data_IF_513134646629
#
_entry.id   IF_513134646629
#
_cell.length_a   1.000
_cell.length_b   1.000
_cell.length_c   1.000
_cell.angle_alpha   90.00
_cell.angle_beta   90.00
_cell.angle_gamma   90.00
#
_symmetry.space_group_name_H-M   'P 1'
#
loop_
_entity.id
_entity.type
_entity.pdbx_description
1 polymer ?
#
# COMPACT_ATOMS: atom_id res chain seq x y z
N UNK A 1 -43.97 62.95 59.87
CA UNK A 1 -44.63 62.71 58.25
C UNK A 1 -43.41 63.21 57.28
N UNK A 2 -43.27 62.45 56.67
CA UNK A 2 -42.11 62.08 55.57
C UNK A 2 -42.45 60.69 54.70
N UNK A 3 -42.80 61.19 53.64
CA UNK A 3 -43.15 60.12 52.47
C UNK A 3 -41.46 59.80 51.91
N UNK A 4 -41.32 58.16 52.02
CA UNK A 4 -40.24 57.91 51.52
C UNK A 4 -40.54 57.39 50.41
N UNK A 5 -39.73 57.96 49.34
CA UNK A 5 -40.10 57.56 47.81
C UNK A 5 -38.81 56.34 47.51
N UNK A 6 -39.55 55.00 47.47
CA UNK A 6 -38.74 53.99 46.72
C UNK A 6 -38.78 54.18 45.04
N UNK A 7 -36.82 54.16 44.96
CA UNK A 7 -36.49 53.79 43.18
C UNK A 7 -36.02 52.86 43.30
N UNK A 8 -36.66 51.88 42.48
CA UNK A 8 -36.38 50.63 42.14
C UNK A 8 -35.27 50.90 40.82
N UNK A 9 -34.57 50.76 40.98
CA UNK A 9 -33.29 50.39 39.90
C UNK A 9 -33.51 49.28 39.14
N UNK A 10 -33.86 49.27 38.31
CA UNK A 10 -33.23 48.22 37.12
C UNK A 10 -32.43 47.73 36.46
N UNK A 11 -31.75 46.86 37.24
CA UNK A 11 -30.23 46.44 36.92
C UNK A 11 -30.52 45.18 35.56
N UNK A 12 -30.47 45.85 34.30
CA UNK A 12 -30.17 45.11 32.89
C UNK A 12 -28.77 44.25 33.14
N UNK A 13 -29.12 42.80 33.34
CA UNK A 13 -28.10 42.38 33.17
C UNK A 13 -28.39 41.59 31.69
N UNK A 14 -27.06 41.97 31.36
CA UNK A 14 -26.79 42.03 29.27
C UNK A 14 -26.30 40.65 29.27
N UNK A 15 -26.35 39.20 29.60
CA UNK A 15 -25.73 38.32 29.09
C UNK A 15 -24.97 38.13 28.10
N UNK A 16 -23.75 38.18 27.71
CA UNK A 16 -22.92 38.19 26.67
C UNK A 16 -22.98 36.48 26.60
N UNK A 17 -24.02 36.15 25.66
CA UNK A 17 -23.58 34.42 25.47
C UNK A 17 -22.32 34.29 24.62
N UNK A 18 -21.00 34.21 24.99
CA UNK A 18 -19.64 33.86 24.79
C UNK A 18 -19.69 32.72 24.11
N UNK A 19 -20.35 32.09 22.54
CA UNK A 19 -19.96 31.41 21.85
C UNK A 19 -19.07 31.13 21.77
N UNK A 20 -18.36 29.99 22.58
CA UNK A 20 -17.46 29.25 22.45
C UNK A 20 -17.16 28.71 21.26
N UNK A 21 -16.41 29.59 20.32
CA UNK A 21 -16.34 28.80 18.92
C UNK A 21 -14.90 27.77 19.54
N UNK A 22 -15.18 26.83 19.71
CA UNK A 22 -14.60 25.17 19.71
C UNK A 22 -13.56 25.39 18.71
N UNK A 23 -12.61 25.84 18.14
CA UNK A 23 -12.12 25.42 16.87
C UNK A 23 -11.28 23.67 17.46
N UNK A 24 -12.10 23.22 16.66
CA UNK A 24 -11.89 22.08 16.69
C UNK A 24 -10.60 21.75 16.18
N UNK A 25 -9.65 21.88 16.99
CA UNK A 25 -8.33 20.88 16.67
C UNK A 25 -8.21 19.88 15.73
N UNK A 26 -7.62 20.18 14.33
CA UNK A 26 -7.63 19.20 13.33
C UNK A 26 -7.09 17.94 14.18
N UNK A 27 -8.00 16.80 13.50
CA UNK A 27 -7.44 15.43 14.25
C UNK A 27 -6.30 15.01 12.91
N UNK A 28 -5.16 14.57 13.69
CA UNK A 28 -4.15 14.42 12.66
C UNK A 28 -4.07 12.78 12.74
N UNK A 29 -4.09 12.19 11.71
CA UNK A 29 -3.64 10.69 11.35
C UNK A 29 -2.49 10.68 10.46
N UNK A 30 -1.70 9.28 11.30
CA UNK A 30 -0.19 9.23 11.03
C UNK A 30 -0.03 7.97 9.88
N UNK A 31 -0.07 7.78 8.54
CA UNK A 31 -0.02 7.14 7.40
C UNK A 31 1.86 6.57 7.23
N UNK A 32 2.12 5.06 7.54
CA UNK A 32 2.88 4.50 7.02
C UNK A 32 3.14 4.31 5.35
N UNK A 33 3.77 4.62 4.55
CA UNK A 33 4.12 4.70 2.96
C UNK A 33 5.08 4.03 1.83
N UNK A 34 5.11 3.50 1.31
CA UNK A 34 6.03 3.33 0.09
C UNK A 34 5.94 4.61 -0.85
N UNK A 35 6.96 4.70 -1.28
CA UNK A 35 7.11 5.98 -2.03
C UNK A 35 6.41 6.27 -3.27
N UNK A 36 6.21 5.31 -4.47
CA UNK A 36 5.42 5.36 -5.07
C UNK A 36 4.82 3.70 -5.20
N UNK A 37 3.34 3.66 -5.82
CA UNK A 37 2.35 4.77 -5.84
C UNK A 37 2.00 5.59 -4.46
N UNK A 38 1.85 5.10 -3.63
CA UNK A 38 1.24 5.28 -2.31
C UNK A 38 1.33 6.41 -1.55
N UNK A 39 2.37 7.24 -1.58
CA UNK A 39 2.58 8.32 -0.72
C UNK A 39 2.13 9.68 -1.76
N UNK A 40 2.48 8.83 -3.48
CA UNK A 40 1.81 10.21 -4.17
C UNK A 40 0.57 10.15 -4.27
N UNK A 41 -0.27 8.72 -3.78
CA UNK A 41 -2.09 8.72 -3.72
C UNK A 41 -1.87 9.40 -2.33
N UNK A 42 -1.72 9.36 -1.24
CA UNK A 42 -2.05 9.97 -0.05
C UNK A 42 -1.39 11.67 -0.32
N UNK A 43 -0.80 11.83 -1.25
CA UNK A 43 -0.57 13.34 -1.37
C UNK A 43 -1.61 13.77 -2.04
N UNK A 44 -2.28 13.35 -2.68
CA UNK A 44 -4.18 13.34 -3.55
C UNK A 44 -5.10 13.98 -2.68
N UNK A 45 -4.77 12.56 -1.49
CA UNK A 45 -5.84 12.86 -0.62
C UNK A 45 -5.62 14.06 0.96
N UNK A 46 -4.66 14.31 0.79
CA UNK A 46 -3.99 15.10 2.02
C UNK A 46 -5.22 16.66 1.99
N UNK A 47 -5.08 17.08 0.87
CA UNK A 47 -5.70 18.75 0.70
C UNK A 47 -7.40 18.25 0.88
N UNK A 48 -7.70 16.93 0.81
CA UNK A 48 -9.26 16.68 0.90
C UNK A 48 -9.68 16.72 1.72
N UNK A 49 -8.43 15.64 2.66
CA UNK A 49 -8.33 15.63 4.61
C UNK A 49 -8.47 16.89 5.35
N UNK A 50 -7.77 17.72 4.60
CA UNK A 50 -7.27 19.07 5.10
C UNK A 50 -8.73 19.91 5.83
N UNK A 51 -9.80 20.41 4.52
CA UNK A 51 -10.85 20.46 4.19
C UNK A 51 -11.91 19.64 4.93
N UNK A 52 -11.98 18.43 5.61
CA UNK A 52 -12.11 18.08 6.39
C UNK A 52 -11.97 18.22 8.03
N UNK A 53 -10.89 19.23 7.98
CA UNK A 53 -10.65 18.93 9.72
C UNK A 53 -9.28 17.41 10.24
N UNK A 54 -8.99 17.28 8.91
CA UNK A 54 -7.80 16.14 9.28
C UNK A 54 -6.74 16.26 8.93
N UNK A 55 -5.22 16.15 9.41
CA UNK A 55 -4.18 16.31 9.21
C UNK A 55 -3.76 15.39 8.82
N UNK A 56 -3.26 14.95 7.24
CA UNK A 56 -2.53 13.60 7.24
C UNK A 56 -1.14 13.91 7.24
N UNK A 57 -0.38 13.31 8.19
CA UNK A 57 1.09 12.27 8.21
C UNK A 57 1.50 11.60 7.66
N UNK A 58 2.34 12.15 6.46
CA UNK A 58 3.00 10.71 5.95
C UNK A 58 4.49 10.04 6.36
N UNK A 59 4.66 9.04 6.58
CA UNK A 59 5.83 8.70 6.90
C UNK A 59 6.12 7.52 5.78
N UNK A 60 7.53 7.89 5.42
CA UNK A 60 7.62 7.07 4.23
C UNK A 60 8.54 6.18 4.30
N UNK A 61 8.38 4.74 4.24
CA UNK A 61 9.20 3.67 4.34
C UNK A 61 10.08 3.07 2.98
N UNK A 62 11.21 2.56 2.97
CA UNK A 62 11.40 1.69 1.59
C UNK A 62 11.32 0.01 1.64
N UNK A 63 11.35 -0.82 2.60
CA UNK A 63 10.63 -2.04 3.03
C UNK A 63 9.10 -2.21 3.51
N UNK A 64 9.08 -3.66 3.61
CA UNK A 64 8.12 -3.81 3.85
C UNK A 64 7.67 -4.65 4.77
N UNK A 65 8.29 -4.17 5.96
CA UNK A 65 8.18 -4.85 7.60
C UNK A 65 8.25 -3.98 8.52
N UNK A 66 8.62 -3.10 8.52
CA UNK A 66 8.54 -1.84 9.33
C UNK A 66 7.86 -1.15 9.59
N UNK A 67 6.42 -0.75 8.26
CA UNK A 67 5.76 -0.07 8.28
C UNK A 67 4.36 -0.91 9.51
N UNK A 68 4.55 -2.31 9.28
CA UNK A 68 2.96 -2.60 9.85
C UNK A 68 3.78 -3.16 11.43
N UNK A 69 5.00 -2.99 11.80
CA UNK A 69 5.68 -2.96 12.97
C UNK A 69 5.01 -1.38 13.74
N UNK A 70 5.66 -0.34 13.04
CA UNK A 70 4.53 1.10 13.65
C UNK A 70 3.31 0.81 13.66
N UNK A 71 2.50 -0.10 12.86
CA UNK A 71 1.49 0.62 13.02
C UNK A 71 0.86 -0.81 14.56
N UNK A 72 1.45 -1.46 14.35
CA UNK A 72 1.29 -2.86 15.48
C UNK A 72 1.80 -2.10 16.83
N UNK A 73 3.11 -1.63 16.98
CA UNK A 73 3.39 -0.87 18.49
C UNK A 73 2.90 0.39 18.34
N UNK A 74 1.58 0.91 17.69
CA UNK A 74 0.94 2.09 18.07
C UNK A 74 2.00 3.21 17.81
N UNK A 75 2.68 3.34 16.61
CA UNK A 75 3.65 4.56 16.57
C UNK A 75 3.48 5.42 15.25
N UNK A 76 2.29 4.35 14.28
CA UNK A 76 1.31 5.01 13.16
C UNK A 76 0.55 4.41 13.57
N UNK A 77 -1.15 5.58 13.14
CA UNK A 77 -2.18 5.09 12.99
C UNK A 77 -3.09 4.21 11.92
N UNK A 78 -1.89 4.00 11.15
CA UNK A 78 -2.52 2.82 9.65
C UNK A 78 -0.86 3.08 8.98
N UNK A 79 -1.33 2.31 7.53
CA UNK A 79 0.21 1.83 6.85
C UNK A 79 -1.14 1.72 5.62
N UNK A 80 0.12 1.80 4.83
CA UNK A 80 -0.51 2.12 3.25
C UNK A 80 0.86 1.62 1.94
N UNK A 81 1.05 -0.30 1.78
CA UNK A 81 2.04 -0.10 1.38
C UNK A 81 1.92 -1.60 0.90
N UNK A 82 0.99 -2.06 1.23
CA UNK A 82 1.03 -4.03 1.03
C UNK A 82 -0.51 -4.49 0.71
N UNK A 83 -0.66 -5.25 0.23
CA UNK A 83 -1.45 -5.92 -0.31
C UNK A 83 -2.62 -7.29 0.82
N UNK A 84 -3.69 -7.41 0.58
CA UNK A 84 -4.46 -8.49 1.43
C UNK A 84 -3.58 -10.08 1.98
N UNK A 85 -3.08 -10.62 0.95
CA UNK A 85 -2.39 -11.75 0.85
C UNK A 85 -1.17 -11.68 2.36
N UNK A 86 -0.27 -10.02 1.92
CA UNK A 86 0.64 -10.01 2.86
C UNK A 86 0.62 -9.50 4.31
N UNK A 87 -0.53 -9.01 4.61
CA UNK A 87 -1.13 -8.31 5.67
C UNK A 87 -1.85 -9.74 6.55
N UNK A 88 -2.31 -10.59 5.76
CA UNK A 88 -2.78 -11.98 6.23
C UNK A 88 -1.42 -12.64 6.65
N UNK A 89 -0.92 -12.99 6.04
CA UNK A 89 0.30 -13.16 6.55
C UNK A 89 1.47 -13.11 7.80
N UNK A 90 1.17 -11.74 7.79
CA UNK A 90 1.84 -10.72 8.57
C UNK A 90 1.07 -11.03 9.91
N UNK A 91 -0.29 -10.80 9.95
CA UNK A 91 -0.83 -11.56 11.52
C UNK A 91 -1.14 -12.79 11.62
N UNK A 92 -1.03 -13.64 10.74
CA UNK A 92 -0.98 -14.97 11.45
C UNK A 92 0.41 -15.25 12.24
N UNK A 93 1.73 -14.67 11.48
CA UNK A 93 2.91 -15.23 11.81
C UNK A 93 3.40 -14.66 13.30
N UNK A 94 2.77 -13.10 13.19
CA UNK A 94 2.91 -12.15 13.95
C UNK A 94 2.17 -12.28 15.30
N UNK A 95 0.84 -12.62 14.95
CA UNK A 95 -0.26 -12.50 15.78
C UNK A 95 -0.47 -11.23 16.41
N UNK A 96 -1.03 -9.65 15.40
CA UNK A 96 -0.96 -8.60 15.35
C UNK A 96 -2.17 -8.52 15.58
N UNK A 97 -2.91 -7.61 15.70
CA UNK A 97 -4.22 -6.71 16.05
C UNK A 97 -4.14 -5.84 14.87
N UNK A 98 -3.65 -5.75 13.48
CA UNK A 98 -3.75 -5.02 12.22
C UNK A 98 -5.25 -5.78 11.41
N UNK A 99 -5.81 -4.78 11.07
CA UNK A 99 -6.80 -4.89 10.53
C UNK A 99 -7.08 -4.04 8.88
N UNK A 100 -7.28 -4.67 8.23
CA UNK A 100 -7.75 -4.07 6.80
C UNK A 100 -9.14 -3.24 7.14
N UNK A 101 -8.64 -2.07 6.56
CA UNK A 101 -9.69 -0.32 7.07
C UNK A 101 -10.38 -0.14 5.50
N UNK A 102 -9.72 -0.54 4.22
CA UNK A 102 -10.49 -0.07 3.11
C UNK A 102 -9.01 -0.87 1.95
N UNK A 103 -9.64 -1.19 0.72
CA UNK A 103 -9.04 -1.67 -0.14
C UNK A 103 -8.66 -0.38 -1.37
N UNK A 104 -7.70 -0.17 -2.51
CA UNK A 104 -7.44 1.18 -3.11
C UNK A 104 -7.03 0.82 -4.13
N UNK A 105 -6.00 -0.18 -4.33
CA UNK A 105 -5.85 -0.50 -5.97
C UNK A 105 -5.23 -1.54 -5.91
N UNK A 106 -4.49 -2.19 -6.99
CA UNK A 106 -3.89 -3.14 -7.74
C UNK A 106 -2.74 -2.88 -8.54
N UNK A 107 -1.23 -3.48 -8.10
CA UNK A 107 0.09 -2.71 -9.06
C UNK A 107 0.23 -4.71 -9.80
N UNK A 108 -0.07 -4.67 -10.59
CA UNK A 108 0.54 -6.22 -11.70
C UNK A 108 1.90 -6.03 -11.40
N UNK A 109 2.82 -7.23 -11.02
CA UNK A 109 3.69 -7.54 -10.75
C UNK A 109 4.71 -8.06 -12.46
N UNK A 110 5.54 -7.57 -12.46
CA UNK A 110 6.39 -7.97 -13.81
C UNK A 110 7.42 -8.56 -13.12
N UNK A 111 8.07 -9.43 -14.61
CA UNK A 111 9.19 -10.17 -15.11
C UNK A 111 10.10 -9.00 -15.94
N UNK A 112 11.66 -8.38 -15.13
CA UNK A 112 12.16 -7.38 -16.13
C UNK A 112 13.47 -7.91 -15.98
N UNK A 113 14.41 -7.64 -17.16
CA UNK A 113 15.95 -8.24 -17.79
C UNK A 113 16.18 -6.75 -18.10
N UNK A 114 17.67 -6.45 -18.04
CA UNK A 114 18.88 -5.60 -19.26
C UNK A 114 19.19 -6.43 -19.93
N UNK A 115 19.41 -7.78 -19.94
CA UNK A 115 20.17 -9.12 -20.96
C UNK A 115 18.94 -9.27 -21.83
N UNK A 116 17.82 -9.68 -21.75
CA UNK A 116 17.03 -9.94 -22.47
C UNK A 116 16.08 -9.50 -23.09
N UNK A 117 14.95 -9.45 -24.04
CA UNK A 117 13.98 -8.57 -24.26
C UNK A 117 12.74 -9.74 -24.13
N UNK A 118 12.57 -10.66 -24.54
CA UNK A 118 12.11 -11.48 -24.78
C UNK A 118 12.04 -13.00 -24.01
N UNK A 119 10.82 -13.44 -23.53
CA UNK A 119 10.81 -14.81 -22.78
C UNK A 119 11.57 -16.03 -22.85
N UNK A 120 11.61 -16.32 -24.88
CA UNK A 120 12.27 -17.62 -25.13
C UNK A 120 13.33 -16.75 -25.68
N UNK A 121 14.49 -15.94 -24.97
CA UNK A 121 15.69 -15.95 -25.02
C UNK A 121 16.58 -15.90 -23.58
N UNK A 122 15.55 -16.62 -22.60
CA UNK A 122 15.79 -17.38 -21.57
C UNK A 122 16.75 -18.23 -20.97
N UNK A 123 17.71 -18.28 -21.05
CA UNK A 123 18.58 -19.75 -21.52
C UNK A 123 18.20 -21.08 -20.26
N UNK A 124 18.60 -22.34 -20.81
CA UNK A 124 18.63 -22.99 -19.58
C UNK A 124 19.76 -22.11 -18.65
N UNK A 125 19.28 -22.93 -17.28
CA UNK A 125 20.75 -22.29 -16.07
C UNK A 125 20.45 -21.11 -15.76
N UNK A 126 19.71 -19.86 -16.48
CA UNK A 126 19.88 -18.49 -16.55
C UNK A 126 19.15 -18.60 -14.69
N UNK A 127 19.30 -17.35 -14.49
CA UNK A 127 19.33 -17.38 -12.62
C UNK A 127 18.24 -15.89 -12.79
N UNK A 128 17.28 -16.33 -12.06
CA UNK A 128 15.66 -15.38 -11.90
C UNK A 128 15.90 -15.21 -10.42
N UNK A 129 15.93 -13.72 -10.27
CA UNK A 129 15.56 -13.15 -8.94
C UNK A 129 14.12 -13.05 -8.32
N UNK A 130 13.67 -13.13 -7.60
CA UNK A 130 12.65 -12.91 -7.20
C UNK A 130 12.22 -12.68 -5.50
N UNK A 131 10.90 -11.77 -4.75
CA UNK A 131 11.46 -12.06 -3.64
C UNK A 131 11.04 -12.85 -2.46
N UNK A 132 11.93 -12.81 -1.37
CA UNK A 132 12.21 -13.60 -0.45
C UNK A 132 10.83 -13.47 0.61
N UNK A 133 10.03 -12.83 1.06
CA UNK A 133 9.12 -12.72 1.34
C UNK A 133 7.51 -13.70 1.03
N UNK A 134 7.21 -14.42 2.11
CA UNK A 134 6.21 -16.03 1.55
C UNK A 134 5.16 -15.52 0.53
N UNK A 135 4.69 -14.22 0.40
CA UNK A 135 3.39 -13.96 -0.08
C UNK A 135 4.43 -13.73 -1.77
N UNK A 136 5.01 -12.55 -2.06
CA UNK A 136 5.34 -12.07 -2.88
C UNK A 136 6.42 -12.96 -3.67
N UNK A 137 7.32 -13.96 -3.00
CA UNK A 137 7.77 -15.28 -3.52
C UNK A 137 6.95 -16.19 -4.05
N UNK A 138 5.80 -16.36 -3.50
CA UNK A 138 4.72 -17.66 -4.23
C UNK A 138 4.25 -16.57 -5.08
N UNK A 139 3.97 -15.37 -5.26
CA UNK A 139 3.10 -14.72 -6.57
C UNK A 139 4.51 -14.61 -7.53
N UNK A 140 5.42 -14.12 -7.44
CA UNK A 140 6.68 -14.48 -8.41
C UNK A 140 6.42 -16.02 -9.33
N UNK A 141 6.65 -16.74 -8.64
CA UNK A 141 6.56 -18.02 -9.13
C UNK A 141 5.32 -18.53 -9.74
N UNK A 142 4.04 -17.83 -9.32
CA UNK A 142 2.76 -18.12 -9.97
C UNK A 142 2.62 -17.25 -11.47
N UNK A 143 3.54 -16.01 -11.24
CA UNK A 143 3.67 -15.31 -12.32
C UNK A 143 4.69 -16.10 -13.58
N UNK A 144 5.83 -17.03 -13.05
CA UNK A 144 6.66 -17.49 -13.75
C UNK A 144 6.03 -18.80 -14.35
N UNK A 145 4.88 -19.58 -13.68
CA UNK A 145 4.30 -20.47 -14.03
C UNK A 145 3.24 -20.05 -14.90
N UNK A 146 2.50 -19.33 -14.82
CA UNK A 146 1.44 -18.57 -16.24
C UNK A 146 1.79 -18.17 -17.27
N UNK A 147 3.58 -17.93 -17.06
CA UNK A 147 4.30 -18.01 -18.22
C UNK A 147 5.09 -19.30 -18.79
N UNK A 148 4.45 -20.25 -18.32
CA UNK A 148 4.85 -21.71 -18.78
C UNK A 148 6.55 -21.65 -18.46
N UNK A 149 7.12 -21.03 -17.68
CA UNK A 149 8.50 -21.39 -16.93
C UNK A 149 9.44 -22.64 -16.25
N UNK A 150 7.96 -22.67 -15.57
CA UNK A 150 7.59 -23.83 -14.37
C UNK A 150 6.74 -24.21 -14.22
N UNK A 151 6.66 -25.17 -13.38
CA UNK A 151 5.09 -25.88 -12.98
C UNK A 151 5.37 -26.10 -11.77
N UNK A 152 4.44 -25.46 -10.56
CA UNK A 152 3.99 -26.21 -8.91
C UNK A 152 3.25 -27.14 -9.03
N UNK A 153 3.44 -28.05 -8.05
CA UNK A 153 3.07 -29.25 -7.30
C UNK A 153 1.02 -28.19 -7.06
N UNK A 154 1.05 -27.56 -6.71
CA UNK A 154 -0.45 -26.97 -6.39
C UNK A 154 -0.22 -25.65 -7.01
N UNK A 155 -0.46 -25.40 -8.27
CA UNK A 155 -0.93 -24.35 -9.36
C UNK A 155 -2.14 -23.21 -8.33
N UNK A 156 -2.02 -22.82 -7.18
CA UNK A 156 -3.34 -21.93 -6.58
C UNK A 156 -2.09 -21.85 -5.14
N UNK A 157 -1.57 -22.43 -4.72
CA UNK A 157 -0.38 -22.10 -3.53
C UNK A 157 -0.19 -20.66 -3.40
N UNK A 158 -0.61 -20.03 -2.93
CA UNK A 158 -0.22 -18.47 -2.86
C UNK A 158 0.76 -18.29 -1.47
N UNK A 159 1.29 -19.51 -1.15
CA UNK A 159 2.64 -19.46 -0.34
C UNK A 159 3.45 -20.37 -0.59
N UNK A 160 3.72 -20.73 -2.24
CA UNK A 160 4.45 -21.76 -2.34
C UNK A 160 5.82 -20.95 -2.62
N UNK A 161 6.96 -22.38 -2.39
CA UNK A 161 8.32 -21.96 -2.17
C UNK A 161 9.00 -22.63 -3.73
N UNK A 162 10.02 -22.42 -3.60
CA UNK A 162 11.08 -23.12 -4.54
C UNK A 162 11.28 -24.51 -4.65
N UNK A 163 10.81 -25.03 -3.17
CA UNK A 163 10.75 -26.72 -3.46
C UNK A 163 9.19 -26.68 -3.43
N UNK A 164 8.46 -26.42 -3.97
CA UNK A 164 7.40 -26.22 -4.16
C UNK A 164 7.34 -26.81 -6.21
N UNK A 165 8.67 -26.44 -6.64
CA UNK A 165 9.01 -26.84 -7.86
C UNK A 165 8.47 -27.85 -8.34
N UNK A 166 7.70 -28.34 -9.24
CA UNK A 166 7.53 -29.63 -9.97
C UNK A 166 8.11 -30.10 -11.04
N UNK A 167 8.61 -28.91 -11.71
CA UNK A 167 8.63 -28.81 -13.06
C UNK A 167 9.52 -27.26 -13.47
N UNK A 168 10.98 -27.38 -13.92
CA UNK A 168 11.50 -26.58 -14.76
C UNK A 168 12.62 -26.86 -15.48
N UNK A 169 11.58 -26.80 -16.81
CA UNK A 169 12.22 -27.45 -17.99
C UNK A 169 13.89 -26.81 -18.51
N UNK A 170 13.69 -25.41 -17.98
CA UNK A 170 15.00 -24.62 -18.33
C UNK A 170 15.94 -24.73 -17.75
N UNK A 171 16.03 -25.41 -16.45
CA UNK A 171 17.13 -25.33 -14.88
C UNK A 171 17.08 -24.13 -14.33
N UNK A 172 15.95 -23.64 -14.46
CA UNK A 172 15.91 -21.80 -13.93
C UNK A 172 16.90 -21.96 -12.48
N UNK A 173 17.91 -20.92 -12.06
CA UNK A 173 18.28 -20.78 -10.74
C UNK A 173 17.79 -19.88 -9.94
N UNK A 174 16.85 -20.26 -9.20
CA UNK A 174 16.26 -18.57 -8.18
C UNK A 174 17.19 -18.13 -6.99
N UNK A 175 16.92 -16.87 -7.16
CA UNK A 175 17.55 -15.96 -6.19
C UNK A 175 16.38 -15.16 -5.18
N UNK A 176 17.04 -15.69 -4.31
CA UNK A 176 15.75 -14.94 -3.13
C UNK A 176 16.29 -13.85 -2.74
N UNK A 177 15.53 -12.80 -2.58
CA UNK A 177 15.88 -11.27 -2.22
C UNK A 177 15.10 -10.28 -2.03
N UNK A 178 15.33 -9.91 -0.73
CA UNK A 178 14.36 -8.47 -0.43
C UNK A 178 14.15 -7.61 -1.85
N UNK A 179 12.61 -7.35 -1.72
CA UNK A 179 11.78 -6.98 -2.86
C UNK A 179 12.42 -5.40 -3.06
N UNK A 180 13.12 -4.49 -2.39
CA UNK A 180 13.81 -3.46 -2.36
C UNK A 180 14.82 -3.73 -3.10
N UNK A 181 15.70 -4.67 -3.42
CA UNK A 181 16.62 -4.70 -3.61
C UNK A 181 16.75 -5.26 -5.24
N UNK A 182 16.03 -5.88 -5.78
CA UNK A 182 15.37 -7.10 -7.11
C UNK A 182 15.75 -5.59 -8.01
N UNK A 183 15.38 -4.45 -8.40
CA UNK A 183 15.78 -3.74 -9.37
C UNK A 183 17.52 -3.60 -9.41
N UNK A 184 17.57 -3.56 -8.28
CA UNK A 184 19.67 -3.45 -8.46
C UNK A 184 20.18 -4.55 -8.60
N UNK A 185 19.51 -5.76 -8.66
CA UNK A 185 19.93 -7.13 -8.92
C UNK A 185 20.05 -7.66 -10.95
N UNK A 186 19.41 -6.55 -11.58
CA UNK A 186 19.24 -6.71 -12.95
C UNK A 186 20.39 -6.67 -13.83
N UNK A 187 21.26 -6.43 -13.44
CA UNK A 187 22.94 -6.61 -13.95
C UNK A 187 23.27 -7.67 -13.35
N UNK A 188 22.95 -8.18 -12.44
CA UNK A 188 23.64 -9.51 -11.93
C UNK A 188 23.62 -11.21 -12.55
N UNK A 189 21.86 -10.88 -12.69
CA UNK A 189 21.03 -12.03 -13.11
C UNK A 189 20.11 -11.96 -14.14
N UNK A 190 19.80 -12.92 -14.73
CA UNK A 190 19.28 -12.85 -16.25
C UNK A 190 17.75 -12.31 -16.07
N UNK A 191 17.24 -12.57 -15.07
CA UNK A 191 15.84 -11.53 -15.26
C UNK A 191 15.61 -11.66 -13.50
N UNK A 192 14.45 -10.58 -13.23
CA UNK A 192 14.28 -10.34 -11.65
C UNK A 192 12.82 -10.04 -11.79
N UNK A 193 11.68 -10.80 -11.16
CA UNK A 193 10.72 -10.16 -10.78
C UNK A 193 10.22 -9.55 -9.85
N UNK A 194 9.60 -8.56 -10.33
CA UNK A 194 9.82 -7.14 -9.29
C UNK A 194 8.55 -6.62 -9.27
N UNK A 195 8.06 -6.63 -7.85
CA UNK A 195 6.93 -5.61 -7.18
C UNK A 195 7.12 -4.33 -8.02
N UNK A 196 5.86 -3.95 -8.85
CA UNK A 196 5.50 -2.80 -9.17
C UNK A 196 6.11 -1.21 -8.83
N UNK A 197 5.55 -1.12 -7.56
CA UNK A 197 6.56 0.11 -6.09
C UNK A 197 7.65 -0.25 -6.77
N UNK A 198 8.46 -0.86 -6.55
CA UNK A 198 10.02 -0.62 -6.57
C UNK A 198 10.49 -1.09 -8.04
N UNK A 199 9.78 -1.39 -8.97
CA UNK A 199 10.09 -1.49 -10.40
C UNK A 199 9.43 0.33 -10.83
N UNK A 200 8.61 1.30 -10.90
CA UNK A 200 8.40 2.28 -10.92
C UNK A 200 9.60 3.34 -10.36
N UNK A 201 10.03 3.17 -8.64
CA UNK A 201 10.77 3.50 -7.79
C UNK A 201 12.31 3.67 -8.84
N UNK A 202 12.77 2.68 -9.54
CA UNK A 202 13.55 2.72 -10.22
C UNK A 202 13.49 3.00 -11.79
N UNK A 203 12.71 3.42 -11.86
CA UNK A 203 12.05 4.34 -13.45
C UNK A 203 11.64 3.10 -14.70
N UNK A 204 11.72 1.76 -13.92
CA UNK A 204 11.19 0.69 -15.27
C UNK A 204 9.64 0.99 -15.03
N UNK A 205 9.29 1.22 -16.13
CA UNK A 205 7.85 1.01 -16.65
C UNK A 205 7.40 -0.16 -16.87
N UNK A 206 6.09 -0.58 -16.38
CA UNK A 206 5.57 -1.61 -15.57
C UNK A 206 5.01 -2.54 -16.84
N UNK A 207 4.77 -1.65 -17.87
CA UNK A 207 3.67 -1.83 -19.13
C UNK A 207 4.96 -1.86 -20.83
N UNK A 208 5.91 -1.28 -20.40
CA UNK A 208 6.97 -1.21 -21.32
C UNK A 208 7.91 -1.90 -21.34
N UNK A 209 8.62 -2.43 -19.75
CA UNK A 209 9.58 -2.44 -20.20
C UNK A 209 9.69 -4.37 -19.32
N UNK A 210 8.62 -4.51 -19.27
CA UNK A 210 8.33 -5.90 -18.62
C UNK A 210 8.10 -6.98 -19.71
N UNK A 211 8.88 -8.10 -19.30
CA UNK A 211 8.99 -9.18 -20.21
C UNK A 211 7.36 -10.00 -20.52
N UNK A 212 7.41 -10.06 -19.28
CA UNK A 212 5.64 -10.75 -18.65
C UNK A 212 5.18 -9.75 -17.17
N UNK A 213 4.04 -9.62 -17.42
CA UNK A 213 2.98 -8.96 -16.68
C UNK A 213 2.08 -8.99 -15.96
N UNK A 214 1.70 -9.37 -14.66
CA UNK A 214 0.28 -9.89 -14.21
C UNK A 214 -1.15 -9.41 -14.52
N UNK A 215 -1.96 -10.14 -14.79
CA UNK A 215 -3.32 -9.38 -15.08
C UNK A 215 -3.82 -8.36 -14.14
N UNK A 216 -4.43 -7.62 -14.02
CA UNK A 216 -4.87 -6.52 -13.25
C UNK A 216 -6.32 -7.04 -11.82
N UNK A 217 -7.01 -8.54 -12.40
CA UNK A 217 -7.69 -8.97 -11.64
C UNK A 217 -7.15 -9.92 -10.96
N UNK A 218 -6.25 -9.26 -10.16
CA UNK A 218 -5.77 -10.43 -8.78
C UNK A 218 -6.33 -10.20 -7.64
N UNK A 219 -6.14 -11.14 -6.64
CA UNK A 219 -6.73 -10.97 -5.45
C UNK A 219 -5.60 -10.26 -4.62
N UNK A 220 -4.38 -9.25 -5.27
CA UNK A 220 -3.42 -8.68 -4.82
C UNK A 220 -3.53 -7.26 -4.25
N UNK A 221 -5.12 -6.74 -4.09
CA UNK A 221 -5.34 -5.44 -3.91
C UNK A 221 -4.66 -4.53 -2.79
N UNK A 222 -3.96 -4.18 -2.79
CA UNK A 222 -3.65 -2.73 -1.67
C UNK A 222 -4.23 -2.05 -1.09
N UNK A 223 -3.89 -2.43 0.37
CA UNK A 223 -5.21 -2.15 1.53
C UNK A 223 -4.30 -0.74 2.09
N UNK A 224 -5.44 0.21 2.94
CA UNK A 224 -4.77 0.73 4.06
C UNK A 224 -5.44 -0.29 5.58
N UNK A 225 -4.00 -0.20 6.52
CA UNK A 225 -4.22 -1.22 7.46
C UNK A 225 -4.04 -0.23 8.76
N UNK A 226 -5.12 -0.80 9.91
CA UNK A 226 -4.31 0.06 11.16
C UNK A 226 -4.70 -0.55 12.16
N UNK A 227 -4.33 -0.73 13.39
CA UNK A 227 -4.22 -1.12 14.86
C UNK A 227 -5.72 -1.32 14.79
N UNK A 228 -6.71 -2.26 15.44
CA UNK A 228 -8.29 -2.10 15.82
C UNK A 228 -8.41 -0.72 16.87
N UNK A 229 -7.82 -0.16 17.44
CA UNK A 229 -7.76 1.23 17.97
C UNK A 229 -7.75 2.42 17.01
N UNK A 230 -6.82 2.29 16.25
CA UNK A 230 -6.97 3.41 15.43
C UNK A 230 -8.32 3.37 14.01
N UNK A 231 -8.48 2.30 13.94
CA UNK A 231 -9.66 1.96 13.16
C UNK A 231 -11.07 2.10 13.35
N UNK A 232 -10.74 3.03 14.49
CA UNK A 232 -12.08 3.23 14.93
C UNK A 232 -12.25 5.31 14.82
N UNK A 233 -10.88 5.54 14.74
CA UNK A 233 -10.78 7.16 14.75
C UNK A 233 -11.66 7.44 13.60
N UNK A 234 -12.56 8.57 13.63
CA UNK A 234 -13.23 9.25 12.36
C UNK A 234 -11.87 9.99 11.12
N UNK A 235 -10.99 10.36 11.61
CA UNK A 235 -9.88 10.60 10.42
C UNK A 235 -9.92 9.59 9.66
N UNK A 236 -9.03 8.47 10.41
CA UNK A 236 -8.90 7.01 9.58
C UNK A 236 -10.14 6.95 8.27
N UNK A 237 -11.54 6.77 9.53
CA UNK A 237 -12.76 6.46 7.94
C UNK A 237 -12.47 7.53 7.28
N UNK A 238 -12.20 9.18 7.29
CA UNK A 238 -12.06 9.89 6.64
C UNK A 238 -11.27 9.31 5.76
N UNK A 239 -10.06 8.86 5.87
CA UNK A 239 -8.77 8.61 5.10
C UNK A 239 -9.15 7.53 3.77
N UNK A 240 -9.88 6.65 4.92
CA UNK A 240 -10.48 5.51 3.57
C UNK A 240 -11.53 6.21 2.66
N UNK A 241 -12.45 6.87 2.71
CA UNK A 241 -13.37 7.45 2.19
C UNK A 241 -12.84 8.44 0.80
N UNK A 242 -11.47 8.96 1.44
CA UNK A 242 -10.50 9.85 0.47
C UNK A 242 -10.06 9.26 -0.70
N UNK A 243 -9.33 8.02 -0.40
CA UNK A 243 -8.33 6.76 -0.99
C UNK A 243 -9.52 6.53 -1.81
N UNK A 244 -10.65 5.93 -2.05
CA UNK A 244 -11.84 5.53 -2.67
C UNK A 244 -12.51 6.84 -3.30
N UNK A 245 -11.75 8.12 -3.43
CA UNK A 245 -12.68 9.21 -4.00
C UNK A 245 -12.46 9.04 -6.12
N UNK A 246 -13.38 9.69 -6.14
CA UNK A 246 -13.43 9.68 -7.80
C UNK A 246 -11.86 10.82 -8.16
N UNK A 247 -11.64 11.74 -7.35
CA UNK A 247 -10.36 12.06 -7.41
C UNK A 247 -9.35 11.69 -7.43
N UNK A 248 -8.93 10.34 -6.64
CA UNK A 248 -8.37 9.49 -6.41
C UNK A 248 -7.90 8.27 -7.50
N UNK A 249 -9.27 7.70 -8.05
CA UNK A 249 -9.48 7.37 -9.15
C UNK A 249 -8.78 7.46 -10.59
N UNK A 250 -9.13 9.05 -10.83
CA UNK A 250 -8.45 9.84 -11.82
C UNK A 250 -7.04 9.96 -12.11
N UNK A 251 -6.69 10.05 -10.82
CA UNK A 251 -5.03 10.66 -10.49
C UNK A 251 -4.42 8.72 -11.06
N UNK A 252 -4.48 7.94 -10.72
CA UNK A 252 -4.38 6.74 -10.83
C UNK A 252 -4.68 6.18 -12.40
N UNK A 253 -5.45 6.54 -13.02
CA UNK A 253 -6.08 6.00 -14.63
C UNK A 253 -5.00 7.41 -15.14
N UNK A 254 -4.59 8.19 -14.88
CA UNK A 254 -4.26 9.31 -15.70
C UNK A 254 -2.56 9.30 -15.67
N UNK A 255 -2.37 9.21 -14.31
CA UNK A 255 -0.63 8.91 -13.75
C UNK A 255 -0.12 7.95 -14.28
N UNK A 256 -0.46 6.68 -13.89
CA UNK A 256 -0.13 5.20 -14.28
C UNK A 256 -0.39 4.41 -15.36
N UNK A 257 -1.69 5.19 -16.10
CA UNK A 257 -1.63 4.60 -17.48
C UNK A 257 -2.03 3.17 -17.66
N UNK A 258 -2.67 2.39 -16.56
CA UNK A 258 -2.88 1.04 -16.25
C UNK A 258 -1.42 0.00 -15.75
N UNK A 259 -0.39 0.73 -15.57
CA UNK A 259 0.74 0.14 -14.73
C UNK A 259 0.13 -0.10 -12.70
N UNK A 260 -1.09 0.96 -12.66
CA UNK A 260 -1.85 0.89 -11.12
C UNK A 260 -3.05 1.04 -11.66
N UNK A 261 -3.70 0.08 -11.24
CA UNK A 261 -5.41 0.24 -11.32
C UNK A 261 -6.14 0.24 -9.70
N UNK A 262 -7.32 1.39 -10.45
CA UNK A 262 -7.55 1.86 -9.04
C UNK A 262 -8.81 0.18 -8.73
N UNK A 263 -9.01 -0.46 -7.91
CA UNK A 263 -9.77 -1.57 -7.21
C UNK A 263 -11.10 -1.00 -6.12
N UNK A 264 -11.66 0.09 -6.69
CA UNK A 264 -12.66 0.87 -5.87
C UNK A 264 -13.47 1.06 -6.68
#
# INVERSE_FOLDING_TARGET
>A
MNKLNKLLGAAAALAFAVSSFSANANETVSVGATPVPHVEILEVVKPILAKQGVDLKIVEFNDYVQPNLSVSDGQLDTNYFQHRPYLESFIKDRGSDLVEVGGVHIEPMGLYSHKIKKLDELKEGSTVAIPNDPTNGARALLLLQSAGLIELEDPSNITATVLDIKSNSKNLNFKELEAAQLPRSLDDVDAAVINTNFAISANLNPLKDSIIIEKSDSPYVNVLVANSKSAQKEGVKALVKALQSKEVKEFIEKKYNGAVVAAF
#
